data_IF_780981686178
#
_entry.id   IF_780981686178
#
_cell.length_a   1.000
_cell.length_b   1.000
_cell.length_c   1.000
_cell.angle_alpha   90.00
_cell.angle_beta   90.00
_cell.angle_gamma   90.00
#
_symmetry.space_group_name_H-M   'P 1'
#
loop_
_entity.id
_entity.type
_entity.pdbx_description
1 polymer ?
#
# COMPACT_ATOMS: atom_id res chain seq x y z
N UNK A 1 -24.07 20.38 -13.37
CA UNK A 1 -23.72 19.16 -12.82
C UNK A 1 -22.17 18.85 -12.49
N UNK A 2 -20.90 19.29 -13.41
CA UNK A 2 -19.63 18.69 -13.18
C UNK A 2 -19.05 19.21 -11.58
N UNK A 3 -19.68 20.49 -11.31
CA UNK A 3 -19.50 20.86 -10.07
C UNK A 3 -19.86 19.85 -8.89
N UNK A 4 -21.16 19.42 -8.88
CA UNK A 4 -21.57 18.69 -7.76
C UNK A 4 -20.93 17.42 -7.91
N UNK A 5 -20.74 16.77 -8.86
CA UNK A 5 -19.79 15.25 -8.86
C UNK A 5 -17.93 16.17 -8.31
N UNK A 6 -17.47 17.10 -8.82
CA UNK A 6 -16.55 17.52 -8.06
C UNK A 6 -16.51 17.63 -6.49
N UNK A 7 -17.21 18.20 -5.65
CA UNK A 7 -18.05 18.46 -4.61
C UNK A 7 -18.04 17.14 -3.35
N UNK A 8 -18.70 16.13 -4.23
CA UNK A 8 -18.66 14.83 -4.15
C UNK A 8 -17.45 13.67 -4.27
N UNK A 9 -16.75 13.94 -5.40
CA UNK A 9 -15.37 13.73 -5.06
C UNK A 9 -14.77 13.80 -4.19
N UNK A 10 -13.78 15.05 -3.32
CA UNK A 10 -13.47 15.61 -2.74
C UNK A 10 -14.00 15.62 -1.30
N UNK A 11 -15.71 15.33 -0.80
CA UNK A 11 -16.00 15.33 0.35
C UNK A 11 -15.68 13.35 0.16
N UNK A 12 -15.51 12.40 -0.57
CA UNK A 12 -15.33 11.44 -0.61
C UNK A 12 -14.12 10.70 -0.19
N UNK A 13 -12.73 11.52 -0.86
CA UNK A 13 -11.60 11.87 -0.66
C UNK A 13 -11.15 12.00 0.63
N UNK A 14 -11.90 13.41 1.38
CA UNK A 14 -11.32 13.65 2.66
C UNK A 14 -12.07 12.55 3.64
N UNK A 15 -13.31 11.73 3.33
CA UNK A 15 -13.51 10.69 4.40
C UNK A 15 -12.74 10.05 4.18
N UNK A 16 -12.10 9.49 3.18
CA UNK A 16 -11.03 8.41 3.62
C UNK A 16 -9.75 8.55 3.55
N UNK A 17 -9.47 9.58 3.47
CA UNK A 17 -7.98 10.38 3.94
C UNK A 17 -8.35 10.33 5.37
N UNK A 18 -9.21 10.98 6.86
CA UNK A 18 -9.58 11.06 7.68
C UNK A 18 -9.80 9.87 8.19
N UNK A 19 -9.98 8.60 7.28
CA UNK A 19 -10.24 7.44 8.40
C UNK A 19 -8.59 6.61 7.42
N UNK A 20 -7.86 7.27 7.22
CA UNK A 20 -6.81 6.67 6.59
C UNK A 20 -5.47 7.35 7.01
N UNK A 21 -5.90 8.09 7.83
CA UNK A 21 -4.28 9.12 8.38
C UNK A 21 -3.83 9.02 9.19
N UNK A 22 -3.72 7.67 10.14
CA UNK A 22 -2.91 6.33 10.69
C UNK A 22 -1.71 6.20 9.74
N UNK A 23 -1.82 5.85 8.83
CA UNK A 23 -0.66 5.56 7.86
C UNK A 23 -0.15 6.43 7.22
N UNK A 24 -0.98 7.73 6.85
CA UNK A 24 -0.25 9.27 6.06
C UNK A 24 0.71 9.59 7.15
N UNK A 25 -0.12 9.42 8.89
CA UNK A 25 1.40 9.88 9.53
C UNK A 25 2.24 8.75 10.02
N UNK A 26 1.95 7.74 10.23
CA UNK A 26 3.15 6.26 9.94
C UNK A 26 4.29 6.58 8.85
N UNK A 27 3.77 7.40 7.69
CA UNK A 27 4.81 7.30 6.85
C UNK A 27 5.87 8.43 6.51
N UNK A 28 5.18 9.81 7.25
CA UNK A 28 5.68 11.01 7.81
C UNK A 28 6.52 10.79 9.09
N UNK A 29 5.55 10.15 9.85
CA UNK A 29 6.67 9.48 11.12
C UNK A 29 8.55 8.76 10.48
N UNK A 30 8.10 7.53 9.63
CA UNK A 30 9.08 7.19 9.19
C UNK A 30 10.28 7.89 8.38
N UNK A 31 9.90 8.78 7.71
CA UNK A 31 10.54 9.58 6.66
C UNK A 31 11.19 10.11 7.49
N UNK A 32 10.95 10.65 9.14
CA UNK A 32 11.75 11.76 9.83
C UNK A 32 12.26 11.04 10.29
N UNK A 33 12.19 9.91 11.03
CA UNK A 33 13.06 8.68 11.50
C UNK A 33 14.44 8.71 10.73
N UNK A 34 13.94 8.01 9.36
CA UNK A 34 15.09 7.60 8.79
C UNK A 34 16.13 8.47 8.50
N UNK A 35 15.35 10.09 7.87
CA UNK A 35 16.49 11.10 7.92
C UNK A 35 17.12 11.33 9.10
N UNK A 36 16.70 11.18 10.48
CA UNK A 36 17.23 11.54 12.22
C UNK A 36 18.54 10.19 11.75
N UNK A 37 18.12 8.72 11.97
CA UNK A 37 19.12 7.87 11.80
C UNK A 37 20.15 7.77 10.28
N UNK A 38 19.97 8.85 9.72
CA UNK A 38 20.60 8.64 8.07
C UNK A 38 20.86 7.77 7.76
N UNK A 39 19.60 7.10 7.27
CA UNK A 39 19.70 5.76 6.93
C UNK A 39 20.34 5.68 5.26
N UNK A 40 21.31 5.98 5.23
CA UNK A 40 22.63 5.98 3.76
C UNK A 40 22.30 4.47 3.01
N UNK A 41 21.73 4.88 1.45
CA UNK A 41 21.85 4.03 0.30
C UNK A 41 23.19 3.07 0.69
N UNK A 42 24.18 4.33 1.21
CA UNK A 42 25.60 3.49 0.59
C UNK A 42 25.89 2.05 1.54
N UNK A 43 25.20 2.21 2.83
CA UNK A 43 24.79 0.49 3.17
C UNK A 43 25.21 -0.59 2.68
N UNK A 44 23.63 -0.36 1.64
CA UNK A 44 24.05 -1.37 1.02
C UNK A 44 24.97 -1.67 -0.56
N UNK A 45 26.26 -2.01 0.07
CA UNK A 45 27.35 -1.62 -0.41
C UNK A 45 28.10 -2.72 -2.00
N UNK A 46 26.70 -3.05 -2.58
CA UNK A 46 26.99 -3.73 -3.81
C UNK A 46 25.97 -3.49 -4.85
N UNK A 47 26.48 -2.86 -5.65
CA UNK A 47 25.71 -2.63 -6.86
C UNK A 47 24.45 -4.02 -7.29
N UNK A 48 24.58 -4.79 -7.62
CA UNK A 48 24.12 -6.38 -7.67
C UNK A 48 23.26 -6.76 -7.06
N UNK A 49 23.43 -6.55 -5.28
CA UNK A 49 22.60 -6.31 -4.21
C UNK A 49 21.48 -5.11 -4.19
N UNK A 50 21.48 -4.15 -4.49
CA UNK A 50 20.32 -3.54 -4.57
C UNK A 50 19.38 -3.43 -6.08
N UNK A 51 20.42 -4.49 -6.85
CA UNK A 51 19.23 -5.19 -8.31
C UNK A 51 18.46 -6.01 -8.12
N UNK A 52 19.25 -6.77 -7.53
CA UNK A 52 18.20 -7.94 -6.58
C UNK A 52 17.16 -7.71 -6.04
N UNK A 53 17.36 -6.55 -5.17
CA UNK A 53 16.47 -6.08 -4.10
C UNK A 53 15.33 -5.24 -4.42
N UNK A 54 15.04 -4.38 -5.93
CA UNK A 54 14.83 -4.00 -6.63
C UNK A 54 13.54 -4.74 -7.17
N UNK A 55 14.32 -5.46 -8.00
CA UNK A 55 13.61 -6.83 -8.77
C UNK A 55 12.43 -7.29 -8.10
N UNK A 56 13.45 -7.88 -6.38
CA UNK A 56 12.64 -8.76 -5.36
C UNK A 56 10.99 -7.88 -4.88
N UNK A 57 11.20 -6.17 -4.65
CA UNK A 57 10.26 -5.56 -4.52
C UNK A 57 9.21 -5.68 -5.57
N UNK A 58 9.54 -5.37 -6.81
CA UNK A 58 8.52 -5.49 -7.89
C UNK A 58 7.88 -6.70 -8.06
N UNK A 59 8.59 -7.37 -8.04
CA UNK A 59 7.78 -8.90 -8.27
C UNK A 59 7.34 -9.04 -7.00
N UNK A 60 6.93 -8.97 -5.47
CA UNK A 60 6.56 -8.71 -4.17
C UNK A 60 5.15 -7.70 -4.05
N UNK A 61 5.17 -6.60 -5.00
CA UNK A 61 4.69 -5.70 -4.58
C UNK A 61 4.02 -5.77 -6.24
N UNK A 62 4.21 -6.16 -7.10
CA UNK A 62 2.99 -6.68 -8.44
C UNK A 62 2.29 -7.81 -7.87
N UNK A 63 2.69 -8.96 -7.31
CA UNK A 63 2.05 -10.22 -6.61
C UNK A 63 0.91 -9.93 -5.98
N UNK A 64 1.66 -9.23 -4.95
CA UNK A 64 0.65 -8.56 -3.63
C UNK A 64 -0.53 -7.88 -4.55
N UNK A 65 -0.53 -7.00 -5.29
CA UNK A 65 -1.18 -6.27 -6.56
C UNK A 65 -2.18 -7.68 -7.29
N UNK A 66 -1.76 -8.24 -7.27
CA UNK A 66 -2.86 -9.06 -8.23
C UNK A 66 -3.72 -9.97 -7.15
N UNK A 67 -3.10 -10.62 -6.40
CA UNK A 67 -3.90 -11.08 -4.92
C UNK A 67 -4.85 -9.99 -4.24
N UNK A 68 -4.96 -9.16 -4.01
CA UNK A 68 -5.74 -8.01 -3.54
C UNK A 68 -6.87 -7.72 -4.65
N UNK A 69 -6.20 -7.15 -6.03
CA UNK A 69 -7.18 -7.49 -7.01
C UNK A 69 -8.37 -8.54 -6.68
N UNK A 70 -7.74 -9.55 -6.69
CA UNK A 70 -8.56 -10.93 -7.02
C UNK A 70 -9.35 -10.78 -5.76
N UNK A 71 -9.13 -10.33 -4.24
CA UNK A 71 -9.45 -10.54 -3.39
C UNK A 71 -10.88 -9.26 -3.27
N UNK A 72 -10.58 -8.85 -4.27
CA UNK A 72 -11.36 -7.53 -4.12
C UNK A 72 -12.63 -8.10 -5.36
N UNK A 73 -12.42 -8.60 -6.53
CA UNK A 73 -13.51 -9.20 -6.95
C UNK A 73 -13.93 -10.51 -6.28
N UNK A 74 -13.64 -11.27 -5.41
CA UNK A 74 -13.96 -12.73 -4.90
C UNK A 74 -14.56 -12.25 -3.09
N UNK A 75 -14.51 -11.42 -2.84
CA UNK A 75 -15.14 -10.96 -1.19
C UNK A 75 -16.80 -10.37 -2.03
N UNK A 76 -16.92 -9.73 -2.35
CA UNK A 76 -18.15 -9.72 -2.84
C UNK A 76 -19.25 -11.06 -3.66
N UNK A 77 -18.43 -11.86 -4.30
CA UNK A 77 -18.67 -12.85 -4.72
C UNK A 77 -19.53 -14.03 -3.73
N UNK A 78 -18.46 -13.89 -3.24
CA UNK A 78 -18.49 -14.81 -1.59
C UNK A 78 -19.82 -14.35 -0.99
N UNK A 79 -19.83 -13.24 -0.27
CA UNK A 79 -20.57 -12.54 0.42
C UNK A 79 -22.67 -12.57 -0.20
N UNK A 80 -22.41 -12.42 -1.45
CA UNK A 80 -23.84 -12.70 -1.71
C UNK A 80 -24.06 -14.72 -1.85
N UNK A 81 -23.37 -15.48 -1.53
CA UNK A 81 -23.71 -16.91 -1.48
C UNK A 81 -23.35 -17.80 -0.34
N UNK A 82 -22.64 -16.89 0.54
CA UNK A 82 -22.34 -17.65 2.02
C UNK A 82 -22.87 -16.45 3.18
N UNK A 83 -23.36 -15.45 2.66
CA UNK A 83 -23.59 -14.55 3.94
C UNK A 83 -22.90 -14.64 4.59
N UNK A 84 -21.62 -14.57 4.58
CA UNK A 84 -20.72 -14.38 5.80
C UNK A 84 -19.62 -12.83 6.19
N UNK A 85 -20.39 -11.71 5.35
CA UNK A 85 -20.42 -10.42 5.50
C UNK A 85 -21.73 -9.62 5.51
N UNK A 86 -22.92 -10.42 5.58
CA UNK A 86 -24.07 -9.86 5.72
C UNK A 86 -24.64 -8.70 6.44
N UNK A 87 -23.68 -8.99 7.96
CA UNK A 87 -24.60 -8.66 8.91
C UNK A 87 -23.65 -6.87 9.36
N UNK A 88 -22.82 -6.10 8.15
CA UNK A 88 -21.44 -5.97 8.39
C UNK A 88 -21.57 -4.42 7.52
N UNK A 89 -21.72 -3.58 7.47
CA UNK A 89 -20.93 -2.17 6.98
C UNK A 89 -19.73 -2.38 6.79
N UNK A 90 -19.17 -3.21 7.46
CA UNK A 90 -17.44 -3.66 7.21
C UNK A 90 -17.35 -4.04 5.90
N UNK A 91 -18.39 -4.87 4.84
CA UNK A 91 -17.69 -5.17 3.81
C UNK A 91 -17.31 -4.06 2.36
N UNK A 92 -17.77 -2.80 2.79
CA UNK A 92 -17.63 -1.38 1.89
C UNK A 92 -16.29 -1.09 2.50
N UNK A 93 -16.32 -1.21 3.79
CA UNK A 93 -14.92 -0.89 4.49
C UNK A 93 -13.57 -1.46 4.11
N UNK A 94 -13.70 -3.00 3.87
CA UNK A 94 -13.05 -3.63 4.00
C UNK A 94 -12.31 -3.89 2.39
N UNK A 95 -13.51 -4.07 1.33
CA UNK A 95 -13.05 -3.82 -0.09
C UNK A 95 -12.21 -2.22 0.11
N UNK A 96 -12.88 -0.79 0.48
CA UNK A 96 -12.10 0.24 0.28
C UNK A 96 -10.70 0.32 0.99
N UNK A 97 -10.53 -0.71 1.85
CA UNK A 97 -9.40 -0.50 2.52
C UNK A 97 -8.29 -1.80 1.56
N UNK A 98 -8.77 -2.67 0.90
CA UNK A 98 -8.23 -3.59 -0.11
C UNK A 98 -7.99 -3.15 -1.13
N UNK A 99 -8.77 -2.22 -1.53
CA UNK A 99 -8.44 -1.12 -3.17
C UNK A 99 -7.34 0.02 -2.69
N UNK A 100 -7.45 0.16 -1.61
CA UNK A 100 -6.42 1.18 -0.97
C UNK A 100 -4.38 0.80 -1.22
N UNK A 101 -4.97 -0.62 -0.44
CA UNK A 101 -3.78 -1.19 -0.60
C UNK A 101 -3.16 -1.66 -1.62
N UNK A 102 -3.84 -2.06 -2.94
CA UNK A 102 -4.02 -2.65 -4.15
C UNK A 102 -3.29 -1.53 -4.81
N UNK A 103 -3.70 -0.05 -4.49
CA UNK A 103 -3.11 1.22 -5.04
C UNK A 103 -1.84 2.00 -4.49
N UNK A 104 -1.33 1.28 -3.28
CA UNK A 104 0.09 1.65 -2.47
C UNK A 104 0.62 0.99 -3.09
N UNK A 105 0.59 -0.65 -3.28
CA UNK A 105 1.67 -1.88 -4.20
C UNK A 105 1.71 -1.47 -5.55
N UNK A 106 0.82 -0.82 -6.26
CA UNK A 106 0.56 -0.31 -7.48
C UNK A 106 1.86 0.90 -7.32
N UNK A 107 1.65 1.74 -7.13
CA UNK A 107 2.76 3.02 -6.90
C UNK A 107 3.64 2.38 -6.23
N UNK A 108 4.12 1.67 -5.44
CA UNK A 108 5.22 0.97 -4.82
C UNK A 108 5.81 0.32 -6.05
N UNK A 109 5.51 -0.06 -6.77
CA UNK A 109 5.81 -1.25 -8.38
C UNK A 109 6.43 -0.17 -8.97
N UNK A 110 5.73 0.74 -9.58
CA UNK A 110 5.82 1.87 -10.69
C UNK A 110 6.95 2.64 -9.70
N UNK A 111 7.27 3.00 -9.11
CA UNK A 111 8.36 3.84 -8.27
C UNK A 111 9.86 3.20 -8.15
N UNK A 112 9.87 1.98 -7.69
CA UNK A 112 10.30 0.87 -7.92
C UNK A 112 11.46 0.61 -9.73
N UNK A 113 10.14 0.41 -10.32
CA UNK A 113 10.51 0.45 -11.84
C UNK A 113 10.92 1.89 -12.79
N UNK A 114 10.85 2.89 -12.01
CA UNK A 114 11.46 4.02 -12.23
C UNK A 114 13.30 4.20 -11.46
N UNK A 115 13.53 3.61 -10.21
CA UNK A 115 14.68 3.55 -9.31
C UNK A 115 15.34 2.12 -10.59
N UNK A 116 14.60 1.32 -11.12
CA UNK A 116 15.15 0.25 -11.81
C UNK A 116 16.08 1.31 -12.67
N UNK A 117 14.93 1.81 -13.79
CA UNK A 117 15.55 2.25 -14.91
C UNK A 117 16.91 3.27 -14.80
N UNK A 118 16.56 4.22 -13.80
CA UNK A 118 17.68 4.65 -13.19
C UNK A 118 19.21 3.97 -12.74
N UNK A 119 18.88 3.08 -12.27
CA UNK A 119 20.21 2.01 -12.22
C UNK A 119 20.95 1.94 -13.63
N UNK A 120 19.99 1.62 -14.23
CA UNK A 120 20.24 1.46 -15.79
C UNK A 120 20.83 2.14 -16.74
N UNK A 121 20.46 3.18 -16.39
CA UNK A 121 21.45 4.20 -17.39
C UNK A 121 22.41 5.01 -16.18
N UNK A 122 23.00 4.20 -15.14
CA UNK A 122 23.65 4.49 -14.28
C UNK A 122 23.73 6.08 -13.53
N UNK A 123 22.61 6.83 -13.47
CA UNK A 123 22.14 7.95 -13.05
C UNK A 123 22.23 7.88 -10.94
N UNK A 124 23.24 8.44 -10.74
CA UNK A 124 22.90 8.86 -9.54
C UNK A 124 21.80 9.21 -8.80
N UNK A 125 21.43 8.82 -7.72
CA UNK A 125 19.88 8.93 -6.80
C UNK A 125 20.22 9.84 -5.77
N UNK A 126 19.78 10.76 -5.28
CA UNK A 126 19.46 11.29 -3.96
C UNK A 126 19.15 10.42 -2.38
N UNK A 127 19.58 10.37 -1.88
CA UNK A 127 19.64 9.41 -0.29
C UNK A 127 18.01 9.57 -0.57
N UNK A 128 17.21 10.94 -0.17
CA UNK A 128 15.77 11.38 -0.52
C UNK A 128 15.29 10.66 -1.14
N UNK A 129 15.58 10.20 -2.16
CA UNK A 129 14.55 9.39 -2.70
C UNK A 129 14.29 7.82 -2.51
N UNK A 130 15.73 6.96 -1.83
CA UNK A 130 15.94 5.97 -1.46
C UNK A 130 14.90 6.23 0.34
N UNK A 131 14.83 7.07 0.58
CA UNK A 131 14.31 7.29 2.26
C UNK A 131 12.88 7.06 1.93
N UNK A 132 12.43 7.88 1.03
CA UNK A 132 10.85 8.18 0.39
C UNK A 132 10.47 6.15 -0.16
N UNK A 133 11.32 6.17 -1.07
CA UNK A 133 11.10 4.70 -1.49
C UNK A 133 10.58 3.69 -0.56
N UNK A 134 11.88 3.52 0.39
CA UNK A 134 11.76 2.70 1.67
C UNK A 134 10.67 3.04 2.56
N UNK A 135 10.38 4.37 2.95
CA UNK A 135 8.92 4.80 3.68
C UNK A 135 7.59 4.12 2.99
N UNK A 136 7.63 4.26 1.68
CA UNK A 136 6.16 3.33 0.97
C UNK A 136 6.48 2.28 1.51
N UNK A 137 7.58 1.00 0.87
CA UNK A 137 7.70 0.45 1.47
C UNK A 137 7.02 -0.39 2.71
N UNK A 138 7.52 0.13 3.59
CA UNK A 138 7.32 0.25 5.15
C UNK A 138 5.65 0.41 5.54
N UNK A 139 5.25 1.55 5.16
CA UNK A 139 3.67 2.00 4.92
C UNK A 139 2.54 1.01 4.38
N UNK A 140 3.07 0.55 3.34
CA UNK A 140 2.58 -0.30 2.22
C UNK A 140 1.96 -1.88 3.13
N UNK A 141 3.48 -2.32 3.46
CA UNK A 141 3.37 -3.29 4.40
C UNK A 141 1.98 -3.09 5.96
N UNK A 142 2.68 -2.10 6.41
CA UNK A 142 1.92 -1.60 7.60
C UNK A 142 0.49 -1.92 7.67
N UNK A 143 0.09 -1.28 6.38
CA UNK A 143 -1.45 -1.18 6.19
C UNK A 143 -2.52 -2.78 5.69
N UNK A 144 -1.02 -3.81 4.79
CA UNK A 144 -1.52 -5.09 4.21
C UNK A 144 -1.84 -5.33 6.03
N UNK A 145 -0.92 -5.34 6.59
CA UNK A 145 -0.90 -6.13 7.91
C UNK A 145 -2.49 -6.07 9.10
N UNK A 146 -3.07 -4.60 9.04
CA UNK A 146 -3.67 -4.14 9.62
C UNK A 146 -4.97 -4.29 8.69
N UNK A 147 -5.15 -4.72 7.93
CA UNK A 147 -6.34 -5.13 7.01
C UNK A 147 -6.18 -6.41 7.03
N UNK A 148 -5.01 -7.19 7.01
CA UNK A 148 -5.08 -8.95 7.34
C UNK A 148 -5.96 -9.19 8.73
N UNK A 149 -5.19 -8.49 9.80
CA UNK A 149 -5.86 -8.24 10.93
C UNK A 149 -7.28 -8.21 11.07
N UNK A 150 -7.83 -7.00 10.82
CA UNK A 150 -9.82 -6.47 10.46
C UNK A 150 -9.84 -7.74 10.02
N UNK A 151 -9.39 -8.50 8.67
CA UNK A 151 -9.91 -9.52 8.25
C UNK A 151 -10.56 -10.85 9.09
N UNK A 152 -9.41 -11.10 9.62
CA UNK A 152 -8.62 -12.27 10.79
C UNK A 152 -9.80 -12.18 11.86
N UNK A 153 -10.32 -10.67 12.80
CA UNK A 153 -11.02 -10.86 13.91
C UNK A 153 -12.56 -10.34 13.71
N UNK A 154 -12.82 -10.37 12.32
CA UNK A 154 -14.13 -9.94 11.85
C UNK A 154 -14.91 -11.45 11.41
N UNK A 155 -14.17 -12.57 10.56
CA UNK A 155 -14.03 -13.90 10.29
C UNK A 155 -14.19 -14.63 11.79
N UNK A 156 -13.66 -14.36 12.53
CA UNK A 156 -13.72 -15.44 13.71
C UNK A 156 -14.60 -14.63 15.00
N UNK A 157 -15.44 -13.33 14.72
CA UNK A 157 -16.30 -13.48 14.87
C UNK A 157 -17.60 -13.48 14.84
N UNK A 158 -17.65 -14.13 13.30
CA UNK A 158 -18.83 -14.78 12.28
C UNK A 158 -19.22 -16.16 12.53
N UNK A 159 -17.66 -16.83 13.10
CA UNK A 159 -17.76 -18.29 13.47
C UNK A 159 -18.48 -18.83 14.61
N UNK A 160 -18.21 -17.71 16.11
CA UNK A 160 -18.68 -17.69 17.35
C UNK A 160 -20.60 -17.45 17.50
#
# INVERSE_FOLDING_TARGET
MKKIFFNNLIKGCDFVFKRNIDVVLFFIILIIVFLCLNVQYSVIQNKEQYSDFLETVISFSSLTTAFLFFSVTLIPLLNDRAKLFEKLDTEKKLIENIMLNTEMFLLLSIYTLVLYCFKLYDIEIDNIYFVIWYSIICASIFKLTRTFYFLTINIAKTIK
#
